data_IF_558818336565
#
_entry.id   IF_558818336565
#
_cell.length_a   1.000
_cell.length_b   1.000
_cell.length_c   1.000
_cell.angle_alpha   90.00
_cell.angle_beta   90.00
_cell.angle_gamma   90.00
#
_symmetry.space_group_name_H-M   'P 1'
#
loop_
_entity.id
_entity.type
_entity.pdbx_description
1 polymer ?
#
# COMPACT_ATOMS: atom_id res chain seq x y z
N UNK A 1 52.64 38.07 0.35
CA UNK A 1 53.16 39.10 -0.42
C UNK A 1 52.60 39.02 -2.00
N UNK A 2 51.57 39.62 -2.27
CA UNK A 2 50.81 39.73 -3.86
C UNK A 2 49.70 40.97 -3.06
N UNK A 3 50.35 42.20 -3.20
CA UNK A 3 49.18 43.22 -2.65
C UNK A 3 48.74 43.30 -4.69
N UNK A 4 47.97 43.31 -5.00
CA UNK A 4 46.74 43.78 -6.17
C UNK A 4 45.79 44.12 -4.88
N UNK A 5 45.96 45.41 -4.90
CA UNK A 5 44.79 46.52 -4.20
C UNK A 5 43.66 46.21 -5.70
N UNK A 6 42.52 45.66 -5.64
CA UNK A 6 41.50 45.88 -6.22
C UNK A 6 40.67 47.39 -6.38
N UNK A 7 41.29 48.75 -6.13
CA UNK A 7 40.36 49.75 -6.69
C UNK A 7 41.70 50.71 -7.74
N UNK A 8 41.01 51.59 -9.19
CA UNK A 8 42.25 52.12 -9.80
C UNK A 8 42.23 53.28 -8.64
N UNK A 9 43.47 53.99 -8.77
CA UNK A 9 43.92 55.20 -7.99
C UNK A 9 43.35 56.49 -8.48
N UNK A 10 42.33 56.89 -9.04
CA UNK A 10 42.17 57.49 -9.57
C UNK A 10 40.47 57.80 -9.53
N UNK A 11 39.76 56.52 -8.86
CA UNK A 11 38.22 56.72 -8.40
C UNK A 11 36.94 56.34 -9.49
N UNK A 12 37.76 56.49 -11.01
CA UNK A 12 36.29 55.95 -11.58
C UNK A 12 36.26 54.63 -12.02
N UNK A 13 34.94 53.85 -12.22
CA UNK A 13 34.50 52.66 -12.65
C UNK A 13 35.18 52.51 -13.53
N UNK A 14 35.79 50.69 -13.71
CA UNK A 14 35.91 50.36 -15.37
C UNK A 14 34.96 49.87 -15.93
N UNK A 15 34.56 50.04 -16.78
CA UNK A 15 33.30 49.59 -17.72
C UNK A 15 33.52 47.92 -17.77
N UNK A 16 32.41 47.26 -16.93
CA UNK A 16 32.45 46.04 -17.18
C UNK A 16 30.56 45.70 -16.42
N UNK A 17 29.74 46.51 -16.76
CA UNK A 17 28.82 46.83 -15.71
C UNK A 17 27.43 46.63 -16.80
N UNK A 18 26.95 46.30 -17.28
CA UNK A 18 25.83 45.68 -17.79
C UNK A 18 25.21 45.04 -18.33
N UNK A 19 26.20 43.74 -18.58
CA UNK A 19 25.32 42.58 -19.13
C UNK A 19 24.53 41.22 -18.44
N UNK A 20 24.86 41.55 -17.44
CA UNK A 20 24.59 40.51 -16.07
C UNK A 20 23.78 40.84 -15.18
N UNK A 21 22.96 41.43 -15.38
CA UNK A 21 21.42 41.48 -14.44
C UNK A 21 21.74 41.67 -12.96
N UNK A 22 22.44 41.97 -12.26
CA UNK A 22 22.72 41.98 -10.97
C UNK A 22 23.91 43.71 -10.51
N UNK A 23 22.82 44.35 -9.65
CA UNK A 23 23.34 45.75 -9.68
C UNK A 23 24.64 45.43 -8.79
N UNK A 24 25.43 46.76 -9.21
CA UNK A 24 26.99 46.61 -8.53
C UNK A 24 27.08 46.72 -7.00
N UNK A 25 26.29 46.97 -6.42
CA UNK A 25 25.79 47.11 -4.80
C UNK A 25 26.02 45.98 -4.41
N UNK A 26 25.19 44.98 -5.13
CA UNK A 26 24.80 43.33 -4.46
C UNK A 26 26.17 42.69 -4.75
N UNK A 27 26.78 42.98 -6.44
CA UNK A 27 28.04 42.33 -5.82
C UNK A 27 28.89 42.27 -4.82
N UNK A 28 29.14 43.97 -4.45
CA UNK A 28 30.37 44.38 -3.41
C UNK A 28 29.55 43.46 -2.08
N UNK A 29 28.71 43.13 -2.41
CA UNK A 29 28.29 42.83 -0.65
C UNK A 29 27.99 41.18 -0.72
N UNK A 30 28.51 39.85 -1.71
CA UNK A 30 28.75 38.91 -1.85
C UNK A 30 29.83 38.50 -1.90
N UNK A 31 30.66 39.60 -2.24
CA UNK A 31 32.15 39.59 -2.21
C UNK A 31 32.99 39.95 -0.91
N UNK A 32 32.08 40.58 -0.13
CA UNK A 32 32.40 40.89 1.02
C UNK A 32 32.17 40.05 2.06
N UNK A 33 31.32 39.26 1.48
CA UNK A 33 31.12 38.31 2.93
C UNK A 33 31.38 36.52 1.99
N UNK A 34 31.80 36.85 1.08
CA UNK A 34 32.99 35.65 0.99
C UNK A 34 34.51 36.02 1.22
N UNK A 35 34.75 37.28 1.38
CA UNK A 35 36.23 37.63 2.17
C UNK A 35 36.36 37.40 3.63
N UNK A 36 35.19 37.97 4.50
CA UNK A 36 35.06 37.78 5.68
C UNK A 36 34.67 35.81 6.07
N UNK A 37 34.48 35.15 5.08
CA UNK A 37 34.56 34.03 5.57
C UNK A 37 35.65 32.72 4.98
N UNK A 38 36.92 33.20 5.20
CA UNK A 38 37.57 32.45 4.40
C UNK A 38 37.94 30.91 4.61
N UNK A 39 37.29 31.13 6.01
CA UNK A 39 37.92 29.57 7.04
C UNK A 39 36.89 28.76 6.95
N UNK A 40 35.16 29.25 6.06
CA UNK A 40 34.57 28.44 6.02
C UNK A 40 33.67 29.15 5.65
N UNK A 41 33.58 28.69 3.66
CA UNK A 41 33.22 29.59 2.37
C UNK A 41 31.45 29.35 2.66
N UNK A 42 30.51 30.60 2.42
CA UNK A 42 29.04 30.12 2.46
C UNK A 42 28.74 29.74 1.09
N UNK A 43 27.63 28.70 1.22
CA UNK A 43 27.18 28.15 -0.01
C UNK A 43 26.42 29.01 -1.18
N UNK A 44 26.32 27.97 -2.17
CA UNK A 44 26.26 28.93 -3.35
C UNK A 44 24.48 29.48 -3.11
N UNK A 45 23.30 28.49 -2.58
CA UNK A 45 22.38 29.19 -1.93
C UNK A 45 22.52 30.76 -1.07
N UNK A 46 23.07 30.71 0.02
CA UNK A 46 23.20 31.65 0.98
C UNK A 46 23.94 33.03 0.19
N UNK A 47 25.00 32.67 -0.91
CA UNK A 47 25.68 33.80 -1.27
C UNK A 47 24.01 34.46 -2.49
N UNK A 48 23.17 33.40 -3.23
CA UNK A 48 21.99 33.66 -4.10
C UNK A 48 20.99 34.78 -2.74
N UNK A 49 20.91 33.86 -1.44
CA UNK A 49 19.91 34.77 -1.27
C UNK A 49 20.27 36.24 -0.62
N UNK A 50 21.99 36.12 -0.35
CA UNK A 50 22.35 37.62 -0.07
C UNK A 50 21.90 38.71 -1.16
N UNK A 51 22.19 38.20 -2.38
CA UNK A 51 22.62 38.97 -3.48
C UNK A 51 20.77 39.07 -4.12
N UNK A 52 20.12 38.49 -3.59
CA UNK A 52 18.98 38.75 -4.18
C UNK A 52 17.73 38.51 -3.17
N UNK A 53 17.69 39.37 -1.95
CA UNK A 53 17.14 38.88 -1.09
C UNK A 53 15.28 39.05 -1.10
N UNK A 54 14.69 39.52 -2.29
CA UNK A 54 13.46 39.23 -2.41
C UNK A 54 13.59 37.83 -3.05
N UNK A 55 13.97 37.23 -3.17
CA UNK A 55 13.88 35.56 -3.58
C UNK A 55 13.34 34.67 -2.66
N UNK A 56 11.87 34.07 -3.24
CA UNK A 56 11.26 33.64 -2.07
C UNK A 56 11.65 32.30 -2.29
N UNK A 57 12.92 31.58 -2.79
CA UNK A 57 13.57 30.08 -3.08
C UNK A 57 14.77 30.31 -3.82
N UNK A 58 15.94 30.98 -2.74
CA UNK A 58 17.42 30.69 -2.89
C UNK A 58 17.54 29.55 -3.46
N UNK A 59 17.80 28.95 -5.27
CA UNK A 59 18.32 28.11 -5.50
C UNK A 59 19.42 28.20 -6.53
N UNK A 60 20.60 27.81 -6.20
CA UNK A 60 21.52 27.86 -7.48
C UNK A 60 20.83 27.25 -9.02
N UNK A 61 19.73 26.84 -9.06
CA UNK A 61 19.66 26.17 -10.10
C UNK A 61 18.87 27.49 -10.64
N UNK A 62 17.98 28.27 -9.83
CA UNK A 62 17.22 29.55 -10.64
C UNK A 62 17.88 30.83 -11.51
N UNK A 63 17.30 31.32 -12.24
CA UNK A 63 17.86 32.23 -12.85
C UNK A 63 18.76 33.38 -11.60
N UNK A 64 18.35 33.23 -11.24
CA UNK A 64 19.09 34.92 -10.02
C UNK A 64 20.29 33.39 -9.56
N UNK A 65 20.59 32.02 -9.01
CA UNK A 65 21.81 31.51 -8.91
C UNK A 65 22.59 30.93 -9.89
N UNK A 66 22.13 30.99 -11.41
CA UNK A 66 22.81 31.26 -12.21
C UNK A 66 24.04 32.37 -12.68
N UNK A 67 23.03 33.22 -12.41
CA UNK A 67 23.52 34.96 -12.48
C UNK A 67 24.96 34.90 -11.74
N UNK A 68 24.27 34.82 -10.28
CA UNK A 68 25.77 34.86 -9.20
C UNK A 68 26.77 33.66 -9.78
N UNK A 69 26.21 32.51 -10.18
CA UNK A 69 27.27 31.27 -10.00
C UNK A 69 28.48 31.91 -11.45
N UNK A 70 27.80 32.38 -12.67
CA UNK A 70 28.48 33.19 -13.19
C UNK A 70 29.34 34.26 -12.88
N UNK A 71 28.99 35.43 -12.07
CA UNK A 71 30.00 36.25 -11.41
C UNK A 71 30.63 35.46 -10.78
N UNK A 72 30.43 34.78 -9.90
CA UNK A 72 31.81 34.00 -9.24
C UNK A 72 32.61 33.51 -10.14
N UNK A 73 32.31 32.60 -11.14
CA UNK A 73 32.58 32.27 -12.07
C UNK A 73 33.81 33.39 -12.87
N UNK A 74 33.34 34.59 -12.66
CA UNK A 74 34.50 35.26 -13.75
C UNK A 74 35.28 36.00 -13.20
N UNK A 75 35.35 35.76 -11.18
CA UNK A 75 36.43 36.02 -10.45
C UNK A 75 36.94 35.14 -10.19
N UNK A 76 36.69 33.48 -10.76
CA UNK A 76 37.76 32.12 -10.51
C UNK A 76 36.98 31.81 -9.19
N UNK A 77 35.80 32.36 -8.38
CA UNK A 77 35.54 31.49 -6.76
C UNK A 77 34.59 30.69 -7.75
N UNK A 78 34.88 29.58 -6.98
CA UNK A 78 34.11 28.13 -7.35
C UNK A 78 33.23 27.88 -5.50
N UNK A 79 32.13 28.36 -5.56
CA UNK A 79 31.05 28.08 -4.54
C UNK A 79 30.96 26.73 -4.58
N UNK A 80 30.10 26.37 -3.31
CA UNK A 80 30.22 25.04 -2.81
C UNK A 80 28.76 24.41 -3.31
N UNK A 81 28.37 23.57 -3.83
CA UNK A 81 27.44 23.21 -4.29
C UNK A 81 26.43 22.47 -3.15
N UNK A 82 25.12 22.56 -3.03
CA UNK A 82 24.78 22.29 -1.81
C UNK A 82 24.60 20.52 -2.05
N UNK A 83 24.98 19.65 -2.28
CA UNK A 83 25.36 18.21 -2.33
C UNK A 83 26.65 17.88 -1.63
N UNK A 84 27.75 18.74 -1.47
CA UNK A 84 28.70 18.65 -0.40
C UNK A 84 28.93 18.28 0.72
N UNK A 85 29.19 17.74 0.98
CA UNK A 85 29.01 17.01 2.78
C UNK A 85 29.73 18.37 4.02
N UNK A 86 29.37 18.92 4.52
CA UNK A 86 30.44 19.51 5.47
C UNK A 86 30.31 18.75 6.93
N UNK A 87 31.06 18.08 6.96
CA UNK A 87 31.79 17.33 8.56
C UNK A 87 31.00 18.39 9.54
N UNK A 88 29.60 18.07 10.39
CA UNK A 88 29.11 18.68 11.37
C UNK A 88 30.14 18.58 12.15
N UNK A 89 29.89 19.79 13.49
CA UNK A 89 30.87 19.55 14.30
C UNK A 89 30.69 18.33 15.28
N UNK A 90 31.26 17.28 16.08
CA UNK A 90 30.76 15.97 16.42
C UNK A 90 29.94 16.87 17.77
N UNK A 91 29.22 16.41 18.18
CA UNK A 91 28.20 16.72 19.45
C UNK A 91 28.95 16.20 20.86
N UNK A 92 29.66 16.84 21.87
CA UNK A 92 29.92 16.16 22.73
C UNK A 92 29.33 16.14 24.00
N UNK A 93 29.08 14.69 24.69
CA UNK A 93 28.24 14.92 25.70
C UNK A 93 28.82 15.57 27.34
N UNK A 94 28.53 16.72 28.09
CA UNK A 94 29.31 16.96 28.59
C UNK A 94 28.66 16.28 30.43
N UNK A 95 29.62 16.45 31.10
CA UNK A 95 28.90 15.40 32.23
C UNK A 95 28.38 15.45 32.88
N UNK A 96 27.31 16.76 33.20
CA UNK A 96 25.81 17.20 33.52
C UNK A 96 24.75 16.60 32.47
N UNK A 97 25.15 16.46 31.37
CA UNK A 97 24.26 15.41 30.39
C UNK A 97 24.37 14.47 30.53
N UNK A 98 25.37 13.81 31.03
CA UNK A 98 25.55 11.74 31.56
C UNK A 98 24.66 11.51 32.68
N UNK A 99 24.80 12.59 33.39
CA UNK A 99 24.74 12.12 34.96
C UNK A 99 22.88 12.43 34.54
N UNK A 100 22.20 13.70 33.77
CA UNK A 100 20.82 13.59 33.71
C UNK A 100 20.24 12.63 32.71
N UNK A 101 21.02 12.49 31.51
CA UNK A 101 20.55 11.37 31.16
C UNK A 101 20.40 9.81 31.19
N UNK A 102 21.79 9.46 32.18
CA UNK A 102 21.49 8.26 33.41
C UNK A 102 20.24 8.29 34.25
N UNK A 103 19.68 9.52 34.83
CA UNK A 103 18.94 9.92 35.68
C UNK A 103 17.31 9.49 35.38
N UNK A 104 17.08 10.19 33.61
CA UNK A 104 15.99 10.47 33.12
C UNK A 104 16.03 9.43 32.21
N UNK A 105 16.58 8.31 31.42
CA UNK A 105 16.91 7.41 30.85
C UNK A 105 15.31 6.52 30.77
N UNK A 106 15.26 6.39 32.00
CA UNK A 106 14.27 5.21 32.36
C UNK A 106 12.73 5.87 32.24
N UNK A 107 12.81 7.20 32.10
CA UNK A 107 11.47 8.22 32.16
C UNK A 107 11.03 8.76 31.03
N UNK A 108 11.75 9.05 30.38
CA UNK A 108 12.22 9.98 29.05
C UNK A 108 12.20 9.33 27.95
N UNK A 109 11.72 9.55 26.42
CA UNK A 109 12.19 9.31 25.29
C UNK A 109 14.04 10.23 25.37
N UNK A 110 14.52 9.45 24.39
CA UNK A 110 15.67 10.15 23.46
C UNK A 110 15.74 11.36 23.51
N UNK A 111 14.61 11.72 22.52
CA UNK A 111 14.60 13.00 21.49
C UNK A 111 13.79 14.40 22.72
N UNK A 112 13.39 13.70 23.96
CA UNK A 112 12.82 14.29 24.92
C UNK A 112 13.70 15.26 25.78
N UNK A 113 14.71 14.02 26.08
CA UNK A 113 16.17 14.43 26.62
C UNK A 113 16.60 14.92 25.95
N UNK A 114 16.96 14.48 24.82
CA UNK A 114 17.89 15.72 23.93
C UNK A 114 16.90 17.23 24.01
N UNK A 115 16.21 17.39 23.98
CA UNK A 115 15.03 18.72 24.02
C UNK A 115 15.55 19.27 25.25
N UNK A 116 15.10 18.66 26.19
CA UNK A 116 15.40 19.44 27.64
C UNK A 116 16.81 19.23 27.98
N UNK A 117 17.90 18.70 27.54
CA UNK A 117 19.24 18.81 27.43
C UNK A 117 19.47 20.37 26.67
N UNK A 118 19.37 20.63 25.41
CA UNK A 118 19.68 21.17 24.61
C UNK A 118 18.71 22.65 24.37
N UNK A 119 17.76 22.99 24.83
CA UNK A 119 16.95 23.68 25.25
C UNK A 119 16.07 24.60 24.11
N UNK A 120 16.33 23.38 22.77
CA UNK A 120 16.13 23.37 21.50
C UNK A 120 14.84 22.41 21.41
N UNK A 121 13.34 22.64 21.20
CA UNK A 121 12.09 22.32 21.48
C UNK A 121 12.22 21.16 19.68
N UNK A 122 13.10 22.33 18.87
CA UNK A 122 12.75 21.51 17.16
C UNK A 122 13.37 21.27 17.00
N UNK A 123 14.42 19.89 17.62
CA UNK A 123 14.94 18.89 17.46
C UNK A 123 13.91 17.50 17.01
N UNK A 124 14.61 16.72 16.10
CA UNK A 124 13.95 15.83 15.13
C UNK A 124 15.22 14.41 15.95
N UNK A 125 14.49 12.93 15.48
CA UNK A 125 15.66 11.99 15.89
C UNK A 125 16.81 12.03 14.99
N UNK A 126 17.00 13.14 14.25
CA UNK A 126 17.96 12.92 13.40
C UNK A 126 19.07 13.60 13.62
N UNK A 127 19.00 14.59 14.67
CA UNK A 127 19.87 15.30 14.71
C UNK A 127 20.87 14.92 15.62
N UNK A 128 22.10 15.54 15.63
CA UNK A 128 23.62 14.93 16.10
C UNK A 128 23.54 14.81 17.64
N UNK A 129 22.73 15.83 18.08
CA UNK A 129 22.22 15.81 19.44
C UNK A 129 21.16 14.78 20.30
N UNK A 130 20.31 14.35 19.46
CA UNK A 130 19.26 12.72 20.14
C UNK A 130 19.99 11.99 19.61
N UNK A 131 21.27 11.66 18.47
CA UNK A 131 21.57 10.62 18.26
C UNK A 131 23.10 10.32 19.16
N UNK A 132 23.77 12.00 19.57
CA UNK A 132 24.75 11.40 21.38
C UNK A 132 23.91 10.76 22.54
N UNK A 133 22.71 11.32 22.69
CA UNK A 133 21.86 10.89 23.81
C UNK A 133 21.80 9.39 23.78
N UNK A 134 21.15 8.73 22.49
CA UNK A 134 20.80 7.47 22.28
C UNK A 134 22.28 6.59 22.42
N UNK A 135 23.34 7.03 22.18
CA UNK A 135 24.46 6.40 21.84
C UNK A 135 24.88 6.08 23.43
N UNK A 136 24.78 7.07 23.89
CA UNK A 136 25.31 6.96 25.26
C UNK A 136 24.41 6.07 26.43
N UNK A 137 22.96 6.39 26.03
CA UNK A 137 21.88 4.96 26.54
C UNK A 137 22.28 4.15 26.43
N UNK A 138 22.91 3.62 24.93
CA UNK A 138 22.89 2.41 24.50
C UNK A 138 24.57 1.60 25.25
N UNK A 139 25.38 2.78 25.08
CA UNK A 139 26.52 2.34 26.72
C UNK A 139 26.50 2.12 27.55
N UNK A 140 25.43 3.05 28.20
CA UNK A 140 24.88 2.66 29.60
C UNK A 140 24.13 1.39 29.77
N UNK A 141 23.33 0.93 28.75
CA UNK A 141 22.35 -0.09 28.95
C UNK A 141 24.13 -1.59 28.63
N UNK A 142 24.59 -1.07 28.11
CA UNK A 142 25.81 -2.49 27.94
C UNK A 142 26.29 -2.24 29.24
N UNK A 143 26.76 -0.96 30.02
CA UNK A 143 27.63 -0.90 31.57
C UNK A 143 26.88 -1.77 32.59
N UNK A 144 26.00 -1.62 32.53
CA UNK A 144 24.71 -1.48 33.59
C UNK A 144 23.98 -3.18 33.70
N UNK A 145 24.29 -3.87 33.00
CA UNK A 145 23.60 -4.94 32.85
C UNK A 145 22.48 -5.52 33.35
N UNK A 146 21.63 -3.86 33.19
CA UNK A 146 19.82 -3.69 33.75
C UNK A 146 19.57 -4.02 32.09
N UNK A 147 18.25 -4.73 32.08
CA UNK A 147 17.51 -5.09 30.96
C UNK A 147 16.22 -3.99 31.73
N UNK A 148 16.28 -2.48 31.35
CA UNK A 148 15.63 -1.74 31.39
C UNK A 148 14.60 -1.87 30.44
N UNK A 149 13.29 -2.76 30.75
CA UNK A 149 12.08 -2.78 29.66
C UNK A 149 12.25 -1.42 29.10
N UNK A 150 12.09 -1.24 27.91
CA UNK A 150 11.36 -0.35 27.82
C UNK A 150 9.94 -0.10 27.67
N UNK A 151 9.69 0.92 29.33
CA UNK A 151 7.96 1.50 28.97
C UNK A 151 8.47 2.50 27.95
N UNK A 152 8.39 2.14 26.34
CA UNK A 152 7.28 2.27 25.66
C UNK A 152 5.94 1.97 26.60
N UNK A 153 4.54 2.69 26.64
CA UNK A 153 3.34 2.40 26.88
C UNK A 153 3.69 1.11 25.56
N UNK A 154 3.14 -0.26 26.28
CA UNK A 154 3.31 -1.66 25.39
C UNK A 154 1.93 -1.02 24.56
N UNK A 155 2.13 -0.46 23.42
CA UNK A 155 1.54 -0.75 22.03
C UNK A 155 1.83 -2.12 21.75
N UNK A 156 0.81 -2.78 22.33
CA UNK A 156 0.53 -4.19 21.73
C UNK A 156 0.78 -4.48 20.56
N UNK A 157 1.70 -5.23 20.33
CA UNK A 157 2.69 -5.32 18.95
C UNK A 157 1.52 -5.32 18.03
N UNK A 158 0.92 -4.75 17.49
CA UNK A 158 -0.17 -5.11 16.20
C UNK A 158 0.11 -5.76 15.14
N UNK A 159 -0.32 -6.79 14.74
CA UNK A 159 -0.33 -7.60 13.82
C UNK A 159 -0.41 -7.12 12.62
N UNK A 160 0.76 -6.88 11.80
CA UNK A 160 0.82 -6.53 10.45
C UNK A 160 0.34 -7.70 9.48
N UNK A 161 -0.28 -6.96 8.23
CA UNK A 161 -0.58 -7.67 7.20
C UNK A 161 0.03 -7.38 6.33
N UNK A 162 0.58 -8.73 5.58
CA UNK A 162 1.41 -8.92 4.50
C UNK A 162 1.32 -7.49 3.37
N UNK A 163 1.39 -6.63 2.68
CA UNK A 163 1.97 -5.53 1.65
C UNK A 163 1.50 -6.10 0.43
N UNK A 164 2.43 -6.76 0.29
CA UNK A 164 2.90 -7.47 -0.81
C UNK A 164 2.54 -9.19 -1.51
N UNK A 165 1.83 -9.08 -2.62
CA UNK A 165 1.59 -10.02 -3.21
C UNK A 165 2.39 -11.45 -3.08
N UNK A 166 3.57 -11.10 -3.16
CA UNK A 166 4.70 -12.49 -3.22
C UNK A 166 4.33 -13.29 -1.18
N UNK A 167 4.22 -11.50 -0.69
CA UNK A 167 4.24 -12.30 0.94
C UNK A 167 3.14 -12.78 0.90
N UNK A 168 1.96 -12.45 0.89
CA UNK A 168 0.33 -13.26 0.42
C UNK A 168 0.41 -14.74 -0.02
N UNK A 169 0.84 -14.55 -0.86
CA UNK A 169 1.33 -15.99 -1.98
C UNK A 169 1.81 -16.58 -1.17
N UNK A 170 3.12 -16.51 -0.24
CA UNK A 170 4.11 -16.93 0.63
C UNK A 170 3.24 -17.89 2.08
N UNK A 171 2.33 -16.32 2.65
CA UNK A 171 1.23 -16.94 3.64
C UNK A 171 0.33 -17.80 3.27
N UNK A 172 -0.28 -17.58 2.19
CA UNK A 172 -1.51 -18.56 1.67
C UNK A 172 -0.59 -20.20 1.45
N UNK A 173 0.47 -20.15 0.71
CA UNK A 173 1.39 -21.50 0.94
C UNK A 173 1.52 -22.62 1.90
N UNK A 174 1.77 -21.55 3.21
CA UNK A 174 1.91 -22.03 4.55
C UNK A 174 0.28 -23.26 5.01
N UNK A 175 -0.40 -22.58 4.81
CA UNK A 175 -2.01 -23.23 5.35
C UNK A 175 -2.40 -23.79 4.09
N UNK A 176 -2.28 -23.91 3.51
CA UNK A 176 -3.14 -24.81 2.05
C UNK A 176 -2.11 -26.00 2.10
N UNK A 177 -2.90 -26.68 1.38
CA UNK A 177 -2.73 -28.24 0.86
C UNK A 177 -2.14 -28.35 -0.36
N UNK A 178 -2.53 -27.82 -1.55
CA UNK A 178 -2.05 -27.52 -2.56
C UNK A 178 -1.33 -26.44 -3.01
N UNK A 179 -0.05 -26.06 -2.97
CA UNK A 179 0.64 -24.77 -3.32
C UNK A 179 0.30 -24.43 -4.30
N UNK A 180 0.13 -23.39 -4.54
CA UNK A 180 0.20 -22.34 -5.66
C UNK A 180 1.63 -21.73 -5.72
N UNK A 181 2.08 -22.25 -7.38
CA UNK A 181 2.89 -22.03 -7.82
C UNK A 181 2.92 -20.79 -8.72
N UNK A 182 3.84 -19.67 -8.24
CA UNK A 182 3.94 -18.64 -9.01
C UNK A 182 3.89 -18.45 -10.45
N UNK A 183 4.70 -19.35 -10.88
CA UNK A 183 4.89 -19.72 -12.45
C UNK A 183 3.31 -20.02 -13.43
N UNK A 184 2.55 -20.95 -12.41
CA UNK A 184 1.93 -21.82 -12.65
C UNK A 184 0.41 -21.14 -12.58
N UNK A 185 0.22 -19.68 -12.26
CA UNK A 185 -1.01 -19.17 -11.13
C UNK A 185 -1.46 -18.51 -12.45
N UNK A 186 -3.21 -19.63 -12.13
CA UNK A 186 -4.34 -18.95 -13.31
C UNK A 186 -4.73 -17.49 -13.02
N UNK A 187 -5.41 -16.72 -13.91
CA UNK A 187 -5.92 -15.33 -13.75
C UNK A 187 -6.79 -15.39 -12.36
N UNK A 188 -7.65 -16.49 -12.06
CA UNK A 188 -8.72 -16.52 -11.07
C UNK A 188 -7.85 -16.66 -9.95
N UNK A 189 -6.74 -17.23 -9.88
CA UNK A 189 -6.10 -17.29 -8.71
C UNK A 189 -5.34 -16.20 -8.15
N UNK A 190 -5.24 -15.07 -9.42
CA UNK A 190 -4.26 -13.90 -8.98
C UNK A 190 -5.24 -13.33 -8.26
N UNK A 191 -6.69 -13.29 -8.90
CA UNK A 191 -7.70 -12.12 -8.12
C UNK A 191 -7.91 -12.93 -6.98
N UNK A 192 -7.75 -14.04 -6.44
CA UNK A 192 -8.00 -14.32 -5.38
C UNK A 192 -7.34 -13.85 -4.00
N UNK A 193 -5.90 -14.14 -4.81
CA UNK A 193 -4.55 -13.58 -3.63
C UNK A 193 -4.67 -12.30 -3.32
N UNK A 194 -5.13 -11.55 -4.15
CA UNK A 194 -5.55 -9.96 -4.36
C UNK A 194 -6.72 -9.50 -3.68
N UNK A 195 -7.74 -10.38 -3.42
CA UNK A 195 -9.05 -9.91 -2.62
C UNK A 195 -8.22 -10.62 -1.07
N UNK A 196 -7.61 -11.70 -0.85
CA UNK A 196 -7.47 -12.29 0.47
C UNK A 196 -6.55 -10.89 1.00
N UNK A 197 -5.55 -10.40 0.27
CA UNK A 197 -4.51 -9.41 0.65
C UNK A 197 -5.70 -8.56 1.37
N UNK A 198 -6.61 -7.56 0.72
CA UNK A 198 -7.44 -6.93 0.82
C UNK A 198 -8.67 -7.24 2.03
N UNK A 199 -8.81 -8.64 1.95
CA UNK A 199 -9.38 -9.03 3.78
C UNK A 199 -8.67 -9.26 4.88
N UNK A 200 -7.50 -9.54 4.43
CA UNK A 200 -6.60 -9.60 6.05
C UNK A 200 -6.05 -8.36 5.99
N UNK A 201 -6.42 -6.77 5.56
CA UNK A 201 -5.58 -5.67 5.98
C UNK A 201 -7.29 -5.17 6.75
N UNK A 202 -8.66 -6.08 7.03
CA UNK A 202 -9.26 -5.59 7.83
C UNK A 202 -9.14 -5.00 8.95
N UNK A 203 -9.59 -3.89 9.55
CA UNK A 203 -9.46 -3.08 10.94
C UNK A 203 -9.64 -4.73 12.07
N UNK A 204 -10.85 -5.47 11.68
CA UNK A 204 -11.41 -6.20 12.84
C UNK A 204 -10.66 -7.69 12.68
N UNK A 205 -10.18 -7.41 11.71
CA UNK A 205 -9.13 -9.14 11.59
C UNK A 205 -7.83 -8.68 12.72
N UNK A 206 -7.09 -7.23 12.28
CA UNK A 206 -6.07 -7.19 12.77
C UNK A 206 -6.39 -7.01 14.85
N UNK A 207 -6.90 -6.16 14.74
CA UNK A 207 -7.44 -6.13 16.10
C UNK A 207 -8.02 -7.92 16.32
N UNK A 208 -8.28 -8.49 16.27
CA UNK A 208 -8.96 -9.87 16.63
C UNK A 208 -7.49 -10.72 17.01
N UNK A 209 -6.27 -10.62 15.77
CA UNK A 209 -5.29 -11.25 15.80
C UNK A 209 -4.18 -10.77 17.40
N UNK A 210 -3.96 -9.54 17.27
CA UNK A 210 -3.61 -8.82 18.01
C UNK A 210 -4.03 -8.99 19.77
N UNK A 211 -5.12 -9.41 19.92
CA UNK A 211 -5.81 -9.55 21.54
C UNK A 211 -5.46 -11.25 21.41
N UNK A 212 -4.73 -12.03 21.20
CA UNK A 212 -4.38 -13.31 21.43
C UNK A 212 -3.26 -13.33 21.73
N UNK A 213 -2.97 -13.43 22.89
CA UNK A 213 -1.73 -14.05 23.97
C UNK A 213 -0.55 -15.18 23.41
N UNK A 214 -1.18 -16.12 23.05
CA UNK A 214 -0.80 -17.52 22.68
C UNK A 214 -0.18 -17.15 21.24
N UNK A 215 0.90 -17.38 20.75
CA UNK A 215 1.45 -17.61 19.43
C UNK A 215 0.41 -18.66 18.62
N UNK A 216 0.62 -20.15 19.70
CA UNK A 216 -0.30 -21.11 18.74
C UNK A 216 -2.15 -20.69 18.45
N UNK A 217 -2.14 -19.89 19.13
CA UNK A 217 -3.58 -19.30 18.90
C UNK A 217 -3.45 -18.36 17.84
N UNK A 218 -3.13 -17.61 17.43
CA UNK A 218 -2.86 -16.89 16.51
C UNK A 218 -2.55 -17.42 15.37
N UNK A 219 -1.67 -18.46 15.30
CA UNK A 219 -0.88 -19.37 14.18
C UNK A 219 -2.50 -19.93 14.07
N UNK A 220 -3.69 -20.27 14.71
CA UNK A 220 -4.88 -21.49 14.26
C UNK A 220 -5.68 -20.69 13.68
N UNK A 221 -5.85 -19.21 14.60
CA UNK A 221 -7.11 -17.92 13.57
C UNK A 221 -6.21 -17.80 12.18
N UNK A 222 -5.17 -17.68 12.05
CA UNK A 222 -4.73 -17.03 10.97
C UNK A 222 -4.84 -18.05 10.00
N UNK A 223 -4.86 -19.43 10.39
CA UNK A 223 -4.74 -20.19 9.49
C UNK A 223 -6.01 -21.15 8.78
N UNK A 224 -6.99 -20.71 9.48
CA UNK A 224 -8.46 -20.75 9.59
C UNK A 224 -8.67 -20.25 8.49
N UNK A 225 -8.50 -18.72 8.98
CA UNK A 225 -9.05 -17.61 8.09
C UNK A 225 -8.44 -18.06 6.49
N UNK A 226 -7.53 -18.11 6.73
CA UNK A 226 -6.41 -18.39 5.21
C UNK A 226 -7.89 -19.79 4.23
N UNK A 227 -7.73 -20.90 5.27
CA UNK A 227 -8.17 -21.43 4.63
C UNK A 227 -9.41 -21.55 4.19
N UNK A 228 -10.28 -20.56 4.15
CA UNK A 228 -11.76 -20.44 4.73
C UNK A 228 -12.33 -19.31 3.33
N UNK A 229 -11.30 -18.56 3.07
CA UNK A 229 -11.01 -17.82 2.15
C UNK A 229 -10.02 -17.68 1.09
N UNK A 230 -9.06 -18.11 0.92
CA UNK A 230 -8.16 -18.20 -0.34
C UNK A 230 -9.11 -18.51 -1.87
N UNK A 231 -9.77 -19.03 -1.87
CA UNK A 231 -10.36 -20.08 -3.37
C UNK A 231 -11.63 -18.27 -3.67
N UNK A 232 -12.23 -17.93 -2.69
CA UNK A 232 -13.11 -16.56 -2.64
C UNK A 232 -12.89 -15.16 -2.94
N UNK A 233 -12.92 -14.59 -3.91
CA UNK A 233 -12.44 -13.65 -4.72
C UNK A 233 -13.89 -12.51 -4.91
N UNK A 234 -15.09 -12.88 -4.31
CA UNK A 234 -16.06 -12.13 -4.56
C UNK A 234 -16.92 -12.34 -2.79
N UNK A 235 -16.44 -12.27 -2.10
CA UNK A 235 -16.83 -11.49 -0.50
C UNK A 235 -17.13 -10.52 -0.15
N UNK A 236 -18.50 -10.54 0.15
CA UNK A 236 -18.88 -9.17 0.87
C UNK A 236 -18.32 -8.97 2.21
N UNK A 237 -18.02 -7.49 2.60
CA UNK A 237 -17.51 -7.24 3.87
C UNK A 237 -18.45 -7.85 5.00
N UNK A 238 -19.41 -8.10 5.12
CA UNK A 238 -20.16 -9.22 6.36
C UNK A 238 -19.97 -10.16 5.80
N UNK A 239 -19.61 -11.03 4.86
CA UNK A 239 -19.00 -12.58 4.95
C UNK A 239 -18.17 -12.71 5.73
N UNK A 240 -16.76 -11.33 5.03
CA UNK A 240 -15.30 -11.32 5.54
C UNK A 240 -15.59 -10.97 7.25
N UNK A 241 -16.46 -10.54 7.66
CA UNK A 241 -16.30 -10.53 9.15
C UNK A 241 -17.46 -11.65 9.90
N UNK A 242 -17.89 -12.41 9.00
CA UNK A 242 -18.96 -13.92 9.75
C UNK A 242 -17.35 -14.41 9.49
N UNK A 243 -16.84 -14.88 8.67
CA UNK A 243 -15.26 -15.35 8.47
C UNK A 243 -14.24 -15.15 9.58
N UNK A 244 -14.34 -14.02 9.97
CA UNK A 244 -13.16 -13.99 11.28
C UNK A 244 -13.96 -14.35 12.02
N UNK A 245 -15.52 -14.16 12.78
CA UNK A 245 -15.68 -14.46 13.84
C UNK A 245 -15.63 -16.23 13.65
N UNK A 246 -16.07 -16.70 13.12
CA UNK A 246 -15.95 -18.21 12.64
C UNK A 246 -14.65 -18.58 12.93
N UNK A 247 -13.80 -17.62 12.33
CA UNK A 247 -12.07 -18.13 13.03
C UNK A 247 -11.70 -18.25 14.76
N UNK A 248 -12.76 -17.09 15.15
CA UNK A 248 -12.35 -17.14 16.64
C UNK A 248 -13.00 -18.15 17.32
N UNK A 249 -14.50 -18.36 16.52
CA UNK A 249 -14.55 -19.70 17.26
C UNK A 249 -13.80 -20.91 17.30
N UNK A 250 -13.29 -21.47 15.88
CA UNK A 250 -12.94 -22.33 16.05
C UNK A 250 -11.26 -22.09 17.27
N UNK A 251 -10.80 -20.95 17.25
CA UNK A 251 -9.69 -20.56 18.40
C UNK A 251 -9.89 -21.07 19.71
N UNK A 252 -11.73 -20.73 20.04
CA UNK A 252 -12.43 -20.37 21.35
C UNK A 252 -12.48 -22.18 21.48
N UNK A 253 -13.06 -22.79 20.65
CA UNK A 253 -13.33 -24.43 20.72
C UNK A 253 -11.99 -24.85 21.02
N UNK A 254 -10.39 -24.75 20.63
CA UNK A 254 -9.83 -25.74 21.13
C UNK A 254 -9.19 -24.75 22.34
N UNK A 255 -9.42 -23.87 23.01
CA UNK A 255 -9.09 -23.58 24.19
C UNK A 255 -9.74 -24.11 25.01
N UNK A 256 -11.15 -24.92 24.72
CA UNK A 256 -12.03 -25.49 25.65
C UNK A 256 -11.71 -26.51 25.87
N UNK A 257 -11.43 -27.36 24.71
CA UNK A 257 -10.70 -28.56 24.61
C UNK A 257 -9.32 -28.38 25.29
N UNK A 258 -8.28 -27.93 25.15
CA UNK A 258 -7.47 -27.66 26.53
C UNK A 258 -7.78 -27.72 27.62
N UNK A 259 -8.63 -26.91 28.28
CA UNK A 259 -9.45 -27.08 29.44
C UNK A 259 -9.84 -28.40 29.76
N UNK A 260 -10.50 -28.90 28.96
CA UNK A 260 -11.20 -29.83 29.66
C UNK A 260 -10.32 -31.35 29.42
N UNK A 261 -9.21 -31.17 28.60
CA UNK A 261 -7.84 -32.05 29.29
C UNK A 261 -7.41 -31.72 30.95
N UNK A 262 -6.79 -30.72 31.20
CA UNK A 262 -6.16 -29.77 32.53
C UNK A 262 -7.28 -30.31 33.35
N UNK A 263 -8.70 -30.06 33.13
CA UNK A 263 -9.76 -30.64 34.07
C UNK A 263 -9.71 -32.14 34.40
N UNK A 264 -9.55 -32.57 33.41
CA UNK A 264 -9.16 -34.49 33.24
C UNK A 264 -8.44 -35.06 33.93
N UNK A 265 -6.73 -34.37 34.03
CA UNK A 265 -5.78 -34.51 34.42
C UNK A 265 -5.98 -34.19 35.69
N UNK A 266 -6.38 -33.26 36.31
CA UNK A 266 -6.74 -32.66 37.88
C UNK A 266 -7.70 -33.90 38.33
N UNK A 267 -8.67 -34.28 37.70
CA UNK A 267 -9.28 -35.31 38.31
C UNK A 267 -9.07 -36.76 38.11
N UNK A 268 -8.10 -36.75 37.46
CA UNK A 268 -7.46 -38.37 37.70
C UNK A 268 -6.56 -38.60 38.98
N UNK A 269 -5.67 -37.35 39.17
CA UNK A 269 -4.91 -36.91 39.93
C UNK A 269 -5.55 -37.10 41.34
N UNK A 270 -6.67 -36.38 41.29
CA UNK A 270 -7.19 -36.52 42.84
C UNK A 270 -8.37 -37.58 43.01
N UNK A 271 -8.63 -38.75 42.03
CA UNK A 271 -9.08 -39.93 42.06
C UNK A 271 -8.35 -40.61 43.05
N UNK A 272 -6.99 -40.14 42.61
CA UNK A 272 -5.84 -41.52 43.36
C UNK A 272 -5.79 -41.15 44.77
N UNK A 273 -5.88 -40.29 45.36
CA UNK A 273 -6.11 -40.03 46.82
C UNK A 273 -7.23 -40.03 47.67
N UNK A 274 -6.91 -40.73 49.02
CA UNK A 274 -8.62 -41.76 49.24
C UNK A 274 -9.25 -40.47 49.95
N UNK A 275 -9.18 -39.30 49.81
CA UNK A 275 -9.96 -38.33 50.72
C UNK A 275 -10.72 -37.50 49.44
N UNK A 276 -10.84 -37.64 48.23
CA UNK A 276 -11.34 -37.12 47.15
C UNK A 276 -12.93 -37.12 46.94
N UNK A 277 -13.59 -38.09 47.15
CA UNK A 277 -14.69 -38.05 46.88
C UNK A 277 -15.97 -36.82 46.33
N UNK A 278 -16.11 -35.24 47.04
CA UNK A 278 -16.47 -34.40 46.92
C UNK A 278 -16.00 -33.58 45.92
N UNK A 279 -14.66 -34.09 46.11
CA UNK A 279 -13.92 -32.79 45.15
C UNK A 279 -13.75 -33.57 43.94
N UNK A 280 -13.47 -34.24 43.61
CA UNK A 280 -13.99 -35.03 42.28
C UNK A 280 -15.22 -35.09 41.23
N UNK A 281 -16.70 -34.66 42.50
CA UNK A 281 -17.96 -34.20 42.16
C UNK A 281 -18.15 -32.51 41.55
N UNK A 282 -17.19 -32.10 42.09
CA UNK A 282 -17.42 -30.65 41.60
C UNK A 282 -16.53 -30.15 40.32
N UNK A 283 -15.78 -31.05 39.92
CA UNK A 283 -14.96 -31.15 39.19
C UNK A 283 -15.24 -31.98 37.41
N UNK A 284 -15.99 -32.86 37.92
CA UNK A 284 -16.90 -33.64 36.62
C UNK A 284 -17.90 -32.67 36.16
N UNK A 285 -18.54 -31.95 37.20
CA UNK A 285 -19.43 -31.23 36.55
C UNK A 285 -18.83 -29.89 36.42
N UNK A 286 -17.88 -29.62 36.24
CA UNK A 286 -17.17 -28.37 35.80
C UNK A 286 -16.57 -28.76 34.24
N UNK A 287 -16.05 -29.69 34.92
CA UNK A 287 -15.95 -30.68 33.26
C UNK A 287 -17.19 -31.11 31.67
N UNK A 288 -18.05 -31.48 32.79
CA UNK A 288 -19.91 -31.71 31.94
C UNK A 288 -20.28 -30.06 31.14
N UNK A 289 -19.89 -28.99 32.62
CA UNK A 289 -20.27 -27.56 31.84
C UNK A 289 -19.17 -27.42 30.49
N UNK A 290 -18.17 -27.72 31.22
CA UNK A 290 -16.98 -27.23 29.59
C UNK A 290 -17.29 -28.51 27.94
N UNK A 291 -17.57 -29.01 28.45
CA UNK A 291 -17.97 -30.30 27.19
C UNK A 291 -19.65 -29.46 26.86
N UNK A 292 -20.23 -28.89 27.24
CA UNK A 292 -21.42 -28.39 27.18
C UNK A 292 -21.41 -27.16 26.43
N UNK A 293 -20.21 -26.37 26.71
CA UNK A 293 -19.64 -25.23 26.13
C UNK A 293 -19.13 -25.30 24.84
N UNK A 294 -18.15 -26.36 24.52
CA UNK A 294 -17.64 -27.23 23.57
C UNK A 294 -18.65 -27.10 22.10
N UNK A 295 -19.85 -28.16 22.79
CA UNK A 295 -20.67 -28.47 22.10
C UNK A 295 -21.69 -27.29 21.42
N UNK A 296 -21.87 -26.21 22.28
CA UNK A 296 -22.61 -25.59 21.55
C UNK A 296 -21.89 -24.58 20.83
N UNK A 297 -20.34 -24.50 20.93
CA UNK A 297 -19.56 -23.63 19.78
C UNK A 297 -19.30 -24.39 18.92
N UNK A 298 -18.75 -25.77 18.62
CA UNK A 298 -19.53 -26.39 17.29
C UNK A 298 -20.51 -26.18 17.00
N UNK A 299 -21.59 -26.39 17.23
CA UNK A 299 -23.13 -26.25 16.72
C UNK A 299 -23.12 -24.62 16.17
N UNK A 300 -22.55 -23.39 17.10
CA UNK A 300 -22.46 -22.17 16.23
C UNK A 300 -21.65 -22.38 15.12
N UNK A 301 -20.45 -22.93 15.06
CA UNK A 301 -19.55 -22.83 13.89
C UNK A 301 -20.24 -23.74 12.44
N UNK A 302 -20.99 -24.72 13.02
CA UNK A 302 -21.74 -25.23 11.46
C UNK A 302 -22.80 -24.27 10.89
N UNK A 303 -23.81 -23.72 12.06
CA UNK A 303 -24.92 -23.03 11.81
C UNK A 303 -24.39 -21.98 10.87
N UNK A 304 -23.11 -21.01 11.27
CA UNK A 304 -22.45 -19.96 10.78
C UNK A 304 -21.84 -20.23 8.99
N UNK A 305 -21.13 -21.72 9.12
CA UNK A 305 -20.49 -22.23 8.10
C UNK A 305 -21.88 -22.86 6.70
N UNK A 306 -22.98 -23.07 6.94
CA UNK A 306 -24.48 -23.64 6.32
C UNK A 306 -24.30 -21.82 5.89
N UNK A 307 -24.81 -21.19 7.07
CA UNK A 307 -25.49 -19.85 6.31
C UNK A 307 -24.90 -19.09 5.70
N UNK A 308 -23.41 -19.22 5.80
CA UNK A 308 -22.17 -18.71 4.94
C UNK A 308 -22.58 -19.06 3.21
N UNK A 309 -22.96 -20.80 3.34
CA UNK A 309 -22.41 -21.41 2.13
C UNK A 309 -23.89 -21.45 1.42
N UNK A 310 -25.17 -21.04 2.20
CA UNK A 310 -26.65 -20.33 1.65
C UNK A 310 -26.17 -19.24 1.28
N UNK A 311 -26.39 -18.26 2.07
CA UNK A 311 -25.95 -16.69 1.48
C UNK A 311 -25.16 -16.76 -0.03
N UNK A 312 -24.07 -17.25 0.23
CA UNK A 312 -23.15 -17.17 -1.21
C UNK A 312 -24.01 -17.91 -2.43
N UNK A 313 -24.41 -19.01 -2.10
CA UNK A 313 -25.31 -20.21 -3.02
C UNK A 313 -26.14 -19.14 -3.81
N UNK A 314 -27.11 -18.47 -3.03
CA UNK A 314 -28.44 -18.02 -3.05
C UNK A 314 -28.01 -16.82 -4.48
N UNK A 315 -26.86 -16.04 -3.73
CA UNK A 315 -26.06 -14.57 -4.94
C UNK A 315 -25.67 -15.29 -5.94
N UNK A 316 -25.00 -16.51 -5.92
CA UNK A 316 -24.42 -16.64 -7.18
C UNK A 316 -25.50 -17.57 -8.01
N UNK A 317 -26.35 -18.27 -7.51
CA UNK A 317 -27.75 -18.33 -8.10
C UNK A 317 -28.59 -17.06 -8.98
N UNK A 318 -28.40 -16.03 -8.01
CA UNK A 318 -28.86 -14.75 -8.48
C UNK A 318 -28.22 -14.57 -9.97
N UNK A 319 -27.01 -14.23 -10.17
CA UNK A 319 -26.19 -13.68 -10.68
C UNK A 319 -26.37 -14.66 -12.10
N UNK A 320 -26.30 -15.65 -11.95
CA UNK A 320 -26.28 -16.85 -12.86
C UNK A 320 -27.21 -16.50 -13.69
N UNK A 321 -28.64 -16.84 -13.03
CA UNK A 321 -29.82 -16.36 -13.39
C UNK A 321 -29.93 -14.95 -14.33
N UNK A 322 -29.51 -13.81 -13.77
CA UNK A 322 -29.21 -12.49 -14.57
C UNK A 322 -28.53 -13.17 -16.25
N UNK A 323 -26.95 -13.46 -16.09
CA UNK A 323 -26.02 -13.86 -17.47
C UNK A 323 -27.28 -14.30 -18.22
N UNK A 324 -27.60 -15.70 -17.73
CA UNK A 324 -28.29 -16.28 -18.39
C UNK A 324 -29.78 -15.17 -19.61
N UNK A 325 -30.38 -14.75 -18.51
CA UNK A 325 -31.50 -13.70 -19.15
C UNK A 325 -31.14 -13.07 -19.99
N UNK A 326 -29.61 -12.01 -19.99
CA UNK A 326 -28.32 -11.51 -20.77
C UNK A 326 -28.12 -12.09 -22.28
N UNK A 327 -27.87 -13.27 -22.08
CA UNK A 327 -27.21 -14.44 -22.79
C UNK A 327 -28.57 -14.57 -24.03
N UNK A 328 -29.56 -14.71 -23.11
CA UNK A 328 -31.05 -14.77 -24.07
C UNK A 328 -31.69 -13.78 -24.55
N UNK A 329 -30.99 -12.61 -24.10
CA UNK A 329 -31.64 -11.46 -24.45
C UNK A 329 -30.42 -10.93 -25.58
N UNK A 330 -29.29 -11.25 -25.98
CA UNK A 330 -28.41 -11.42 -27.05
C UNK A 330 -28.77 -12.38 -27.88
N UNK A 331 -29.67 -13.82 -27.37
CA UNK A 331 -29.61 -13.97 -28.58
C UNK A 331 -30.90 -13.80 -29.66
N UNK A 332 -32.02 -13.47 -28.63
CA UNK A 332 -33.11 -12.60 -29.45
C UNK A 332 -32.69 -11.41 -29.70
N UNK A 333 -31.63 -10.95 -29.58
CA UNK A 333 -31.49 -9.86 -30.72
C UNK A 333 -30.76 -10.09 -31.70
N UNK A 334 -29.91 -11.36 -31.96
CA UNK A 334 -29.43 -12.07 -32.85
C UNK A 334 -30.24 -12.69 -33.54
N UNK A 335 -30.88 -13.17 -33.59
CA UNK A 335 -32.56 -13.59 -34.37
C UNK A 335 -33.21 -12.45 -34.91
N UNK A 336 -33.52 -11.63 -34.42
CA UNK A 336 -33.82 -10.52 -34.84
C UNK A 336 -33.08 -9.63 -36.17
N UNK A 337 -31.88 -9.61 -35.80
CA UNK A 337 -31.08 -8.92 -36.91
C UNK A 337 -31.10 -10.33 -37.96
N UNK A 338 -30.62 -11.36 -37.98
CA UNK A 338 -31.00 -12.49 -38.71
C UNK A 338 -32.60 -12.46 -39.54
N UNK A 339 -33.21 -12.28 -38.71
CA UNK A 339 -34.56 -11.81 -39.33
C UNK A 339 -34.48 -10.77 -40.89
N UNK A 340 -34.08 -9.70 -39.98
CA UNK A 340 -34.08 -8.53 -40.74
C UNK A 340 -33.34 -8.29 -42.30
N UNK A 341 -32.16 -9.14 -42.05
CA UNK A 341 -31.21 -9.33 -43.21
C UNK A 341 -32.05 -10.62 -44.26
N UNK A 342 -32.69 -11.42 -43.92
CA UNK A 342 -33.50 -12.25 -44.52
C UNK A 342 -34.84 -11.59 -45.07
N UNK A 343 -35.50 -10.96 -44.64
CA UNK A 343 -36.48 -9.67 -45.28
C UNK A 343 -35.64 -8.87 -46.20
N UNK A 344 -34.59 -8.33 -45.75
CA UNK A 344 -33.81 -7.84 -47.25
C UNK A 344 -33.35 -8.41 -48.69
N UNK A 345 -33.33 -9.69 -48.34
CA UNK A 345 -32.85 -10.65 -49.33
C UNK A 345 -34.17 -11.18 -50.06
N UNK A 346 -35.41 -11.22 -49.41
CA UNK A 346 -36.55 -11.41 -50.16
C UNK A 346 -36.90 -10.19 -50.80
N UNK A 347 -36.76 -8.91 -49.76
CA UNK A 347 -37.21 -7.87 -50.82
C UNK A 347 -36.54 -7.42 -52.23
N UNK A 348 -34.74 -7.81 -52.12
CA UNK A 348 -34.23 -8.26 -53.27
C UNK A 348 -34.71 -8.92 -54.54
N UNK A 349 -35.00 -10.44 -53.41
CA UNK A 349 -35.40 -11.26 -54.77
C UNK A 349 -36.73 -10.79 -55.52
N UNK A 350 -37.73 -10.00 -54.56
CA UNK A 350 -38.68 -9.01 -55.38
C UNK A 350 -38.56 -7.88 -56.17
N UNK A 351 -37.79 -7.38 -55.76
CA UNK A 351 -37.42 -6.33 -56.84
C UNK A 351 -36.91 -6.85 -57.93
N UNK A 352 -35.80 -8.41 -58.38
CA UNK A 352 -35.17 -8.82 -59.32
C UNK A 352 -36.68 -9.46 -60.06
N UNK A 353 -37.47 -10.24 -59.55
CA UNK A 353 -38.50 -10.35 -60.19
C UNK A 353 -39.45 -9.75 -61.02
N UNK A 354 -39.54 -8.21 -59.95
CA UNK A 354 -39.99 -7.12 -60.41
C UNK A 354 -39.91 -6.56 -61.60
N UNK A 355 -38.13 -6.88 -61.92
CA UNK A 355 -37.31 -6.43 -63.34
C UNK A 355 -37.77 -7.54 -63.90
N UNK A 356 -37.72 -8.56 -63.69
CA UNK A 356 -37.64 -9.63 -64.86
C UNK A 356 -39.11 -10.13 -65.33
N UNK A 357 -40.65 -9.66 -64.47
CA UNK A 357 -41.59 -9.61 -64.96
C UNK A 357 -42.05 -7.88 -65.75
N UNK A 358 -41.16 -7.05 -65.58
CA UNK A 358 -41.41 -6.06 -66.07
C UNK A 358 -40.35 -6.56 -67.62
N UNK A 359 -39.39 -6.81 -67.69
CA UNK A 359 -38.60 -7.03 -68.98
C UNK A 359 -39.54 -8.63 -69.66
N UNK A 360 -40.36 -9.22 -69.13
CA UNK A 360 -41.52 -10.00 -69.69
C UNK A 360 -42.95 -9.50 -70.42
N UNK A 361 -43.17 -7.96 -69.69
CA UNK A 361 -44.30 -7.51 -69.66
C UNK A 361 -43.90 -6.56 -70.57
N UNK A 362 -42.46 -5.67 -70.79
CA UNK A 362 -42.11 -5.25 -72.01
C UNK A 362 -42.70 -6.33 -73.44
N UNK A 363 -43.53 -5.70 -73.91
CA UNK A 363 -44.15 -6.47 -75.29
C UNK A 363 -42.87 -6.26 -76.33
N UNK A 364 -42.18 -5.36 -76.03
CA UNK A 364 -40.72 -5.49 -76.84
C UNK A 364 -40.15 -6.38 -77.59
N UNK A 365 -40.16 -7.89 -76.85
CA UNK A 365 -39.29 -8.79 -77.27
C UNK A 365 -40.26 -9.77 -78.28
N UNK A 366 -41.24 -9.80 -78.07
CA UNK A 366 -42.53 -10.28 -78.74
C UNK A 366 -42.86 -9.40 -80.33
N UNK A 367 -42.82 -8.17 -79.55
CA UNK A 367 -43.30 -7.19 -80.68
C UNK A 367 -41.94 -6.83 -81.57
N UNK A 368 -41.00 -7.24 -81.45
CA UNK A 368 -39.37 -7.90 -82.36
C UNK A 368 -39.67 -8.95 -83.04
N UNK A 369 -39.83 -10.04 -82.50
CA UNK A 369 -40.56 -11.41 -82.79
C UNK A 369 -41.59 -11.44 -83.80
N UNK A 370 -42.30 -10.80 -83.56
CA UNK A 370 -43.59 -10.40 -84.50
C UNK A 370 -43.44 -9.66 -85.90
N UNK A 371 -42.78 -8.30 -85.66
CA UNK A 371 -41.93 -7.12 -86.70
C UNK A 371 -41.15 -8.06 -87.16
N UNK A 372 -40.28 -8.69 -87.15
CA UNK A 372 -39.41 -9.53 -87.51
C UNK A 372 -37.75 -9.08 -87.69
N UNK A 373 -38.08 -8.22 -86.83
CA UNK A 373 -36.82 -7.31 -86.67
C UNK A 373 -35.69 -8.09 -85.91
N UNK A 374 -34.43 -8.70 -87.09
CA UNK A 374 -33.16 -8.97 -86.01
C UNK A 374 -32.54 -7.61 -85.83
N UNK A 375 -31.22 -8.33 -84.58
CA UNK A 375 -30.70 -7.50 -84.29
C UNK A 375 -30.02 -6.57 -84.47
N UNK A 376 -29.73 -6.91 -85.99
CA UNK A 376 -28.62 -6.66 -87.22
C UNK A 376 -29.61 -5.05 -87.71
N UNK A 377 -31.01 -5.19 -87.65
CA UNK A 377 -32.08 -4.32 -88.48
C UNK A 377 -31.97 -2.68 -87.48
N UNK A 378 -32.10 -3.50 -86.15
CA UNK A 378 -32.77 -2.84 -84.99
C UNK A 378 -31.24 -1.42 -85.15
N UNK A 379 -30.51 -2.06 -85.71
CA UNK A 379 -28.68 -1.20 -84.90
C UNK A 379 -28.61 -0.49 -86.16
N UNK A 380 -28.54 -1.03 -87.32
CA UNK A 380 -28.53 -0.21 -88.58
C UNK A 380 -29.36 0.50 -89.63
N UNK A 381 -30.69 0.49 -88.91
CA UNK A 381 -31.85 1.13 -89.19
C UNK A 381 -31.81 2.54 -88.68
#
# INVERSE_FOLDING_TARGET
MNEERYFSKDGSPTTYFEDNGLSLDKQTEVLQKWNESLEDPPSLNELVSIGFPDDPAPDGRSKNGRLTKEFLSSRKIKARGSQVYVPSKKFELTEEHKQYIAENASIMRPIDIGRTMTGKPELTNLDLEVRAVRDYIEELRRSTGSFYEDRTVEEVEMWKPPTTFGKTLSKINKYIHIKIKEDKMTTAQKKCINALMGYLHSYRFIHQISNFSNEGDKTLFESSFVRYTNDKSDLTQEEVDQYIVLSVEVVLSSNILNRIERLNNMLDTTASDTEGRKISMGLVESIRHAQTEYNQSVTRQQKLLESLKEKRSQRLSKQIKENASILNLVQLWKDEESRLELLELAQKQKASIREEVRRLSSLDEVKCRIMGLTEEEAING
#
